data_IF_730998339053
#
_entry.id   IF_730998339053
#
_cell.length_a   1.000
_cell.length_b   1.000
_cell.length_c   1.000
_cell.angle_alpha   90.00
_cell.angle_beta   90.00
_cell.angle_gamma   90.00
#
_symmetry.space_group_name_H-M   'P 1'
#
loop_
_entity.id
_entity.type
_entity.pdbx_description
1 polymer ?
#
# COMPACT_ATOMS: atom_id res chain seq x y z
N UNK A 1 -11.76 15.29 10.36
CA UNK A 1 -12.47 13.92 10.71
C UNK A 1 -11.88 13.39 11.80
N UNK A 2 -12.19 13.34 12.86
CA UNK A 2 -11.34 11.84 13.63
C UNK A 2 -11.91 10.78 13.57
N UNK A 3 -10.62 9.52 13.30
CA UNK A 3 -11.32 8.07 13.40
C UNK A 3 -12.04 7.63 14.26
N UNK A 4 -12.15 7.85 15.43
CA UNK A 4 -13.17 7.44 16.84
C UNK A 4 -14.43 7.85 16.41
N UNK A 5 -14.88 8.93 15.43
CA UNK A 5 -15.99 9.45 15.38
C UNK A 5 -16.80 8.76 13.87
N UNK A 6 -15.72 8.18 13.11
CA UNK A 6 -16.11 7.42 11.95
C UNK A 6 -16.81 5.78 12.28
N UNK A 7 -15.84 5.47 13.35
CA UNK A 7 -15.98 4.25 14.19
C UNK A 7 -17.17 4.25 14.70
N UNK A 8 -17.92 5.13 15.81
CA UNK A 8 -18.83 5.68 16.25
C UNK A 8 -20.27 5.64 15.18
N UNK A 9 -20.00 6.47 13.88
CA UNK A 9 -20.76 6.15 12.93
C UNK A 9 -20.68 4.65 11.99
N UNK A 10 -20.29 3.49 12.57
CA UNK A 10 -20.39 2.17 12.14
C UNK A 10 -19.88 2.56 10.50
N UNK A 11 -18.24 3.11 10.29
CA UNK A 11 -17.62 3.34 9.02
C UNK A 11 -16.82 2.07 9.81
N UNK A 12 -16.50 1.14 8.34
CA UNK A 12 -15.79 0.35 8.45
C UNK A 12 -14.30 0.41 7.82
N UNK A 13 -13.18 0.29 7.90
CA UNK A 13 -11.73 0.26 8.01
C UNK A 13 -11.33 0.77 6.33
N UNK A 14 -12.47 -0.14 5.02
CA UNK A 14 -12.50 0.13 4.18
C UNK A 14 -12.97 1.54 3.89
N UNK A 15 -14.01 1.53 4.12
CA UNK A 15 -14.89 3.26 4.14
C UNK A 15 -13.96 4.65 4.69
N UNK A 16 -13.17 4.20 5.73
CA UNK A 16 -12.23 5.05 6.29
C UNK A 16 -10.94 5.53 5.22
N UNK A 17 -10.69 4.26 5.30
CA UNK A 17 -9.25 4.06 4.00
C UNK A 17 -9.51 5.21 2.64
N UNK A 18 -10.79 5.04 1.94
CA UNK A 18 -11.04 5.67 0.85
C UNK A 18 -11.61 7.09 1.19
N UNK A 19 -12.73 7.13 2.08
CA UNK A 19 -12.79 8.82 2.62
C UNK A 19 -11.17 9.55 2.80
N UNK A 20 -10.52 8.95 3.48
CA UNK A 20 -8.99 9.68 3.81
C UNK A 20 -8.21 9.85 2.22
N UNK A 21 -8.38 9.05 1.57
CA UNK A 21 -7.69 9.16 0.13
C UNK A 21 -8.75 10.00 -0.40
N UNK A 22 -9.83 10.23 -0.70
CA UNK A 22 -10.57 11.59 -1.53
C UNK A 22 -10.14 12.60 -0.55
N UNK A 23 -10.14 12.77 0.50
CA UNK A 23 -9.20 13.81 1.56
C UNK A 23 -7.69 14.27 1.13
N UNK A 24 -7.24 13.49 0.18
CA UNK A 24 -5.59 13.81 -0.31
C UNK A 24 -4.28 13.57 0.52
N UNK A 25 -5.10 12.40 1.56
CA UNK A 25 -3.72 12.06 2.37
C UNK A 25 -3.31 10.45 1.61
N UNK A 26 -2.04 10.92 1.39
CA UNK A 26 -1.20 9.75 0.93
C UNK A 26 -1.24 8.29 1.86
N UNK A 27 -0.73 7.53 1.04
CA UNK A 27 -0.54 6.36 1.88
C UNK A 27 0.55 6.16 3.14
N UNK A 28 1.24 7.17 2.95
CA UNK A 28 2.67 6.87 4.12
C UNK A 28 1.43 7.18 5.38
N UNK A 29 1.26 8.78 5.18
CA UNK A 29 0.39 9.41 6.27
C UNK A 29 -1.00 8.23 7.08
N UNK A 30 -1.28 7.50 5.83
CA UNK A 30 -2.20 6.56 6.20
C UNK A 30 -1.86 5.50 7.11
N UNK A 31 -0.85 4.95 6.59
CA UNK A 31 0.14 4.14 7.26
C UNK A 31 0.32 4.12 8.84
N UNK A 32 1.34 5.83 8.89
CA UNK A 32 1.39 5.89 10.24
C UNK A 32 0.25 6.50 10.94
N UNK A 33 -1.26 6.65 10.51
CA UNK A 33 -1.80 7.25 11.67
C UNK A 33 -2.63 6.07 11.91
N UNK A 34 -2.44 4.39 11.05
CA UNK A 34 -3.29 3.21 11.34
C UNK A 34 -2.04 2.73 12.79
N UNK A 35 -1.35 2.63 12.59
CA UNK A 35 -0.07 2.68 13.38
C UNK A 35 -0.45 3.00 14.82
N UNK A 36 -0.71 4.10 14.74
CA UNK A 36 -1.07 5.55 16.15
C UNK A 36 -2.54 5.11 16.81
N UNK A 37 -3.11 4.04 15.82
CA UNK A 37 -4.04 3.66 16.44
C UNK A 37 -4.89 2.32 17.22
N UNK A 38 -3.19 1.66 16.98
CA UNK A 38 -2.98 0.45 17.60
C UNK A 38 -3.25 -0.73 16.56
N UNK A 39 -3.68 -0.43 15.16
CA UNK A 39 -3.15 -1.48 14.31
C UNK A 39 -1.95 -1.92 14.20
N UNK A 40 -2.32 -3.08 13.40
CA UNK A 40 -0.49 -4.09 13.11
C UNK A 40 -0.65 -3.38 11.70
N UNK A 41 0.72 -3.78 11.44
CA UNK A 41 1.57 -3.48 10.18
C UNK A 41 1.04 -4.59 9.22
N UNK A 42 0.08 -5.95 9.61
CA UNK A 42 -0.54 -6.96 8.94
C UNK A 42 -1.81 -6.35 8.50
N UNK A 43 -2.24 -5.58 9.29
CA UNK A 43 -3.75 -5.21 9.20
C UNK A 43 -3.31 -4.10 8.06
N UNK A 44 -2.94 -3.13 8.29
CA UNK A 44 -2.79 -2.40 7.51
C UNK A 44 -2.33 -2.31 6.14
N UNK A 45 -1.06 -3.13 6.07
CA UNK A 45 -0.81 -3.29 4.97
C UNK A 45 -2.04 -4.35 3.53
N UNK A 46 -2.51 -5.43 4.63
CA UNK A 46 -3.94 -6.22 3.83
C UNK A 46 -5.13 -5.31 3.48
N UNK A 47 -5.10 -4.26 4.14
CA UNK A 47 -5.95 -3.18 3.82
C UNK A 47 -5.55 -2.44 2.37
N UNK A 48 -4.06 -2.21 2.24
CA UNK A 48 -3.17 -1.71 1.04
C UNK A 48 -3.62 -2.37 -0.19
N UNK A 49 -3.16 -3.58 -0.06
CA UNK A 49 -3.27 -4.41 -0.80
C UNK A 49 -4.75 -4.22 -1.68
N UNK A 50 -5.62 -4.68 -0.72
CA UNK A 50 -7.31 -4.51 -0.89
C UNK A 50 -7.34 -3.69 -1.92
N UNK A 51 -6.87 -2.76 -1.65
CA UNK A 51 -7.05 -1.19 -2.23
C UNK A 51 -6.58 -1.15 -3.15
N UNK A 52 -5.82 -2.03 -3.98
CA UNK A 52 -4.68 -2.17 -4.80
C UNK A 52 -3.29 -1.54 -4.93
N UNK A 53 -2.87 -1.19 -3.67
CA UNK A 53 -1.90 -0.31 -3.65
C UNK A 53 -0.37 -1.74 -4.47
N UNK A 54 0.28 -1.30 -5.15
CA UNK A 54 1.15 -2.45 -5.36
C UNK A 54 2.06 -2.91 -4.39
N UNK A 55 2.74 -3.63 -4.18
CA UNK A 55 3.98 -4.59 -3.43
C UNK A 55 5.59 -3.83 -3.55
N UNK A 56 5.71 -2.54 -4.19
CA UNK A 56 6.35 -1.99 -4.58
C UNK A 56 6.46 -0.92 -3.72
N UNK A 57 5.17 -0.56 -3.74
CA UNK A 57 4.76 1.11 -3.12
C UNK A 57 4.60 0.67 -2.08
N UNK A 58 4.25 -0.56 -1.40
CA UNK A 58 3.85 -1.08 0.15
C UNK A 58 5.24 -1.23 0.71
N UNK A 59 5.91 -2.07 0.08
CA UNK A 59 7.54 -2.53 0.51
C UNK A 59 8.08 -0.19 0.31
N UNK A 60 8.30 0.46 -0.52
CA UNK A 60 8.38 1.99 -0.29
C UNK A 60 7.93 2.53 1.22
N UNK A 61 6.52 2.22 1.30
CA UNK A 61 5.95 3.10 2.69
C UNK A 61 6.52 2.09 3.71
N UNK A 62 6.82 0.47 3.88
CA UNK A 62 7.56 0.14 4.83
C UNK A 62 9.38 0.48 5.34
N UNK A 63 9.56 0.77 4.24
CA UNK A 63 11.18 1.33 4.44
C UNK A 63 11.19 2.35 4.82
N UNK A 64 10.14 3.63 4.34
CA UNK A 64 10.21 4.81 5.07
C UNK A 64 9.39 5.18 6.22
N UNK A 65 9.44 3.73 6.95
CA UNK A 65 8.70 3.80 7.99
C UNK A 65 9.47 3.37 9.20
N UNK A 66 10.74 3.07 8.60
CA UNK A 66 11.93 2.25 9.20
C UNK A 66 11.87 1.06 9.31
N UNK A 67 11.18 0.13 9.20
CA UNK A 67 11.15 -0.91 9.05
C UNK A 67 12.14 -1.69 8.62
N UNK A 68 12.48 -2.71 9.81
CA UNK A 68 13.61 -2.93 9.68
C UNK A 68 13.46 -4.49 8.37
N UNK A 69 14.33 -5.05 7.89
CA UNK A 69 14.25 -5.65 6.53
C UNK A 69 13.63 -6.95 6.67
N UNK A 70 14.01 -7.42 7.60
CA UNK A 70 13.94 -8.67 8.31
C UNK A 70 11.95 -8.79 8.41
N UNK A 71 11.86 -7.91 9.09
CA UNK A 71 10.75 -7.42 9.79
C UNK A 71 9.63 -7.06 8.39
N UNK A 72 9.98 -6.66 7.17
CA UNK A 72 9.31 -7.01 6.19
C UNK A 72 9.26 -8.08 5.39
N UNK A 73 10.05 -8.89 5.14
CA UNK A 73 9.77 -10.72 4.85
C UNK A 73 9.03 -11.23 5.75
N UNK A 74 8.96 -11.15 6.93
CA UNK A 74 8.00 -11.97 7.89
C UNK A 74 6.54 -11.57 7.61
N UNK A 75 6.25 -10.47 6.86
CA UNK A 75 5.25 -9.39 7.14
C UNK A 75 4.90 -10.37 5.42
N UNK A 76 5.72 -10.25 5.01
CA UNK A 76 5.08 -11.16 3.19
C UNK A 76 5.02 -12.10 3.28
N UNK A 77 5.63 -12.83 4.16
CA UNK A 77 5.41 -13.88 4.15
C UNK A 77 3.54 -14.41 5.06
N UNK A 78 3.44 -13.69 5.84
CA UNK A 78 2.15 -13.72 6.31
C UNK A 78 0.86 -13.28 5.81
N UNK A 79 1.32 -12.18 4.42
CA UNK A 79 0.66 -11.76 3.17
C UNK A 79 0.77 -12.67 2.04
N UNK A 80 1.34 -13.61 2.33
CA UNK A 80 1.35 -14.92 0.86
C UNK A 80 1.51 -13.60 -0.45
N UNK A 81 2.89 -13.05 -0.25
CA UNK A 81 3.29 -11.97 -1.30
C UNK A 81 4.73 -12.51 -2.04
N UNK A 82 3.76 -14.15 -2.69
CA UNK A 82 5.16 -14.82 -3.17
C UNK A 82 6.48 -14.80 -3.58
N UNK A 83 7.46 -15.33 -3.20
CA UNK A 83 8.98 -15.06 -2.79
C UNK A 83 9.21 -14.58 -3.99
N UNK A 84 9.27 -14.41 -5.25
CA UNK A 84 9.38 -14.43 -6.47
C UNK A 84 9.23 -12.43 -6.98
N UNK A 85 8.20 -12.06 -6.22
CA UNK A 85 7.80 -10.72 -6.40
C UNK A 85 8.53 -9.96 -5.29
N UNK A 86 9.40 -9.99 -3.87
CA UNK A 86 9.81 -9.78 -2.67
C UNK A 86 11.41 -9.70 -3.53
N UNK A 87 11.67 -11.07 -3.92
CA UNK A 87 13.07 -11.30 -4.84
C UNK A 87 13.03 -10.03 -5.73
N UNK A 88 12.76 -9.57 -6.58
CA UNK A 88 13.15 -9.01 -7.71
C UNK A 88 12.84 -7.10 -7.15
N UNK A 89 11.97 -7.34 -6.09
CA UNK A 89 12.49 -5.80 -5.22
C UNK A 89 13.62 -5.92 -4.47
N UNK A 90 14.43 -6.62 -4.21
CA UNK A 90 15.58 -6.55 -3.40
C UNK A 90 16.93 -6.58 -3.86
N UNK A 91 16.80 -6.97 -5.32
CA UNK A 91 18.25 -7.17 -6.63
C UNK A 91 18.45 -5.55 -7.21
N UNK A 92 19.26 -4.93 -6.43
CA UNK A 92 19.19 -4.00 -6.97
C UNK A 92 20.30 -3.40 -8.44
N UNK A 93 19.27 -3.04 -8.97
CA UNK A 93 19.88 -2.47 -10.80
C UNK A 93 18.82 -3.07 -11.93
N UNK A 94 17.35 -3.84 -11.37
CA UNK A 94 16.26 -4.28 -12.37
C UNK A 94 15.56 -3.25 -12.10
N UNK A 95 15.02 -2.54 -13.50
CA UNK A 95 13.80 -0.80 -13.33
C UNK A 95 12.98 -1.58 -12.63
N UNK A 96 12.70 -0.70 -12.11
CA UNK A 96 10.88 -0.55 -11.24
C UNK A 96 10.49 -0.55 -12.48
N UNK A 97 9.73 -1.28 -12.77
CA UNK A 97 8.60 -1.39 -14.05
C UNK A 97 7.38 -1.04 -13.37
N UNK A 98 7.99 1.02 -13.80
CA UNK A 98 6.50 1.67 -14.65
C UNK A 98 5.54 0.91 -15.34
N UNK A 99 4.84 0.15 -14.78
CA UNK A 99 3.76 -0.32 -15.90
C UNK A 99 2.97 1.16 -16.11
N UNK A 100 4.17 1.79 -16.86
CA UNK A 100 2.82 2.95 -18.17
C UNK A 100 2.06 1.77 -18.98
N UNK A 101 0.68 1.62 -18.61
CA UNK A 101 -0.43 1.72 -19.40
C UNK A 101 -0.22 2.35 -20.61
N UNK A 102 0.55 1.84 -21.82
CA UNK A 102 0.73 2.50 -22.96
C UNK A 102 -0.28 1.67 -23.19
N UNK A 103 -1.91 3.05 -23.40
CA UNK A 103 -2.79 3.32 -23.96
C UNK A 103 -2.54 3.28 -25.52
N UNK A 104 -1.97 2.82 -26.26
CA UNK A 104 -2.05 3.42 -27.36
C UNK A 104 -3.31 2.96 -28.20
N UNK A 105 -4.36 3.04 -27.92
CA UNK A 105 -5.36 3.21 -29.18
C UNK A 105 -5.74 4.20 -29.77
N UNK A 106 -5.64 4.02 -31.24
CA UNK A 106 -6.19 4.73 -32.11
C UNK A 106 -5.49 6.32 -32.09
N UNK A 107 -5.75 7.10 -33.58
CA UNK A 107 -6.66 6.75 -34.27
C UNK A 107 -6.12 7.61 -35.93
N UNK A 108 -6.17 7.25 -37.00
CA UNK A 108 -6.66 8.45 -38.39
C UNK A 108 -5.23 9.65 -38.82
N UNK A 109 -4.88 9.28 -39.83
CA UNK A 109 -4.74 10.28 -41.03
C UNK A 109 -4.95 9.71 -42.12
N UNK A 110 -6.24 10.05 -42.74
CA UNK A 110 -6.32 9.88 -43.92
C UNK A 110 -5.80 10.47 -44.99
#
# INVERSE_FOLDING_TARGET
MKYDSLVRNKKTDDEIYMMWMKQGKNPDQIFKRWIRLGKSDEETSRLFLRHNLQPDQLYGILERQGKSMESIYKLWEKLNLGDRRIYNLWVPGKPKRLTTKSTECGTMRT
#
